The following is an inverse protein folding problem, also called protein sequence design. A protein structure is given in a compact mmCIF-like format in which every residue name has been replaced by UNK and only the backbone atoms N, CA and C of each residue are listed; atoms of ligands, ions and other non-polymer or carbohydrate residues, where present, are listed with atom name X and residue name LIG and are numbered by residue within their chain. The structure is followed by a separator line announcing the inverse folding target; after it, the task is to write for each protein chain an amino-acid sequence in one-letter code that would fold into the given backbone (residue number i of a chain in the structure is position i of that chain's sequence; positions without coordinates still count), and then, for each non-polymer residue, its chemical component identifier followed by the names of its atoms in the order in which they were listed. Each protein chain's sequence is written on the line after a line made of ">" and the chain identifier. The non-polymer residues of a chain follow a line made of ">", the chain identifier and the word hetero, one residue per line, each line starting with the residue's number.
data_IF_392126343326
#
_entry.id   IF_392126343326
#
_cell.length_a   1.000
_cell.length_b   1.000
_cell.length_c   1.000
_cell.angle_alpha   90.00
_cell.angle_beta   90.00
_cell.angle_gamma   90.00
#
_symmetry.space_group_name_H-M   'P 1'
#
loop_
_entity.id
_entity.type
_entity.pdbx_description
1 polymer ?
#
# COMPACT_ATOMS: atom_id res chain seq x y z
N UNK A 1 34.11 -33.13 20.63
CA UNK A 1 33.26 -31.79 20.91
C UNK A 1 33.14 -31.39 19.23
N UNK A 2 31.97 -31.66 18.52
CA UNK A 2 31.64 -31.44 16.99
C UNK A 2 30.96 -30.24 17.48
N UNK A 3 31.16 -28.91 17.55
CA UNK A 3 30.43 -27.66 17.33
C UNK A 3 29.09 -28.21 16.09
N UNK A 4 28.15 -28.26 16.44
CA UNK A 4 26.79 -28.20 15.31
C UNK A 4 26.92 -26.68 15.53
N UNK A 5 27.09 -26.13 13.56
CA UNK A 5 26.66 -25.05 13.32
C UNK A 5 25.31 -24.68 13.40
N UNK A 6 24.75 -24.18 14.15
CA UNK A 6 23.07 -24.49 13.71
C UNK A 6 23.20 -23.83 12.39
N UNK A 7 22.36 -24.64 11.36
CA UNK A 7 22.12 -23.95 10.16
C UNK A 7 21.30 -22.73 10.14
N UNK A 8 21.86 -21.72 9.32
CA UNK A 8 21.26 -20.40 9.21
C UNK A 8 19.68 -20.31 9.29
N UNK A 9 19.19 -19.17 9.81
CA UNK A 9 17.22 -19.30 9.88
C UNK A 9 16.76 -18.97 9.10
N UNK A 10 16.99 -19.32 8.03
CA UNK A 10 16.19 -19.74 6.57
C UNK A 10 15.21 -21.47 6.86
N UNK A 11 15.50 -21.90 7.58
CA UNK A 11 14.52 -23.23 7.87
C UNK A 11 13.74 -23.14 8.72
N UNK A 12 14.11 -22.16 10.00
CA UNK A 12 13.26 -22.28 11.16
C UNK A 12 12.16 -20.98 10.82
N UNK A 13 12.41 -20.54 9.96
CA UNK A 13 11.20 -19.44 9.08
C UNK A 13 10.02 -19.76 8.39
N UNK A 14 10.38 -20.43 7.73
CA UNK A 14 9.49 -21.64 6.56
C UNK A 14 8.06 -22.23 7.54
N UNK A 15 8.51 -22.43 8.99
CA UNK A 15 7.97 -22.87 10.10
C UNK A 15 7.22 -22.19 10.78
N UNK A 16 7.55 -20.71 11.14
CA UNK A 16 7.12 -20.36 11.54
C UNK A 16 6.14 -18.36 11.26
N UNK A 17 5.71 -18.70 9.66
CA UNK A 17 4.68 -18.03 9.32
C UNK A 17 3.19 -19.21 8.69
N UNK A 18 2.56 -18.93 9.24
CA UNK A 18 1.70 -19.63 9.47
C UNK A 18 0.51 -19.55 8.22
N UNK A 19 0.35 -20.29 7.09
CA UNK A 19 -0.48 -19.34 6.44
C UNK A 19 0.40 -18.44 5.33
N UNK A 20 1.09 -18.98 4.02
CA UNK A 20 2.13 -17.89 3.53
C UNK A 20 1.47 -16.95 2.56
N UNK A 21 1.59 -16.07 1.90
CA UNK A 21 0.71 -14.72 1.00
C UNK A 21 0.33 -15.61 0.15
N UNK A 22 -0.15 -15.53 -0.73
CA UNK A 22 -0.37 -16.35 -2.17
C UNK A 22 -0.60 -15.00 -2.94
N UNK A 23 -0.55 -15.29 -4.84
CA UNK A 23 -0.75 -14.08 -5.04
C UNK A 23 -2.02 -13.55 -5.41
N UNK A 24 -3.12 -13.97 -4.74
CA UNK A 24 -4.64 -13.37 -4.26
C UNK A 24 -4.45 -12.35 -3.54
N UNK A 25 -3.47 -11.99 -2.32
CA UNK A 25 -3.18 -11.17 -1.52
C UNK A 25 -2.26 -10.08 -2.40
N UNK A 26 -2.16 -10.16 -3.19
CA UNK A 26 -1.44 -8.79 -3.67
C UNK A 26 -0.13 -8.44 -3.27
N UNK A 27 0.60 -9.30 -2.19
CA UNK A 27 1.63 -8.89 -1.30
C UNK A 27 1.44 -7.87 -0.24
N UNK A 28 -0.04 -7.82 0.43
CA UNK A 28 -0.17 -7.12 1.07
C UNK A 28 0.51 -6.89 2.31
N UNK A 29 1.04 -5.91 2.71
CA UNK A 29 1.61 -6.08 4.24
C UNK A 29 2.15 -4.84 4.62
N UNK A 30 2.10 -4.72 5.99
CA UNK A 30 2.28 -2.97 6.69
C UNK A 30 3.10 -3.45 8.26
N UNK A 31 3.72 -2.53 8.59
CA UNK A 31 4.58 -2.64 9.36
C UNK A 31 3.94 -1.10 10.60
N UNK A 32 3.49 -1.49 11.96
CA UNK A 32 3.33 -1.27 12.84
C UNK A 32 4.22 -0.05 13.19
N UNK A 33 4.36 0.76 13.70
CA UNK A 33 5.65 1.99 15.01
C UNK A 33 5.83 1.02 15.73
N UNK A 34 5.16 0.09 16.30
CA UNK A 34 5.05 -0.50 17.55
C UNK A 34 6.00 -1.85 17.42
N UNK A 35 6.61 -1.76 15.82
CA UNK A 35 7.22 -3.27 15.48
C UNK A 35 6.15 -4.48 14.96
N UNK A 36 4.88 -4.54 15.01
CA UNK A 36 4.22 -5.14 14.37
C UNK A 36 4.01 -5.33 12.92
N UNK A 37 4.21 -6.64 12.44
CA UNK A 37 4.36 -6.79 11.16
C UNK A 37 2.88 -8.01 10.81
N UNK A 38 2.00 -7.06 10.31
CA UNK A 38 0.37 -7.42 9.16
C UNK A 38 0.88 -8.05 8.13
N UNK A 39 0.54 -9.41 7.34
CA UNK A 39 0.28 -9.57 6.60
C UNK A 39 -0.46 -10.31 5.85
N UNK A 40 -1.29 -10.25 4.43
CA UNK A 40 -2.82 -11.16 4.40
C UNK A 40 -1.74 -12.22 3.67
N UNK A 41 -2.95 -13.49 4.34
CA UNK A 41 -2.57 -14.94 4.17
C UNK A 41 -4.22 -15.29 4.05
N UNK A 42 -4.54 -15.62 2.21
CA UNK A 42 -5.76 -15.84 2.36
C UNK A 42 -7.12 -14.70 2.62
N UNK A 43 -7.64 -15.09 3.42
CA UNK A 43 -9.13 -14.22 3.98
C UNK A 43 -8.68 -13.98 5.65
N UNK A 44 -7.45 -14.07 6.11
CA UNK A 44 -7.46 -14.36 7.36
C UNK A 44 -5.89 -12.66 7.34
N UNK A 45 -5.43 -11.96 8.23
CA UNK A 45 -4.56 -11.32 8.82
C UNK A 45 -3.69 -11.98 9.76
N UNK A 46 -1.86 -12.24 9.41
CA UNK A 46 -1.15 -12.45 10.38
C UNK A 46 -0.67 -11.72 10.66
N UNK A 47 -0.22 -11.61 12.49
CA UNK A 47 0.83 -10.65 12.84
C UNK A 47 1.99 -11.36 13.27
N UNK A 48 2.82 -10.55 13.24
CA UNK A 48 4.36 -11.32 14.09
C UNK A 48 4.89 -10.04 14.10
N UNK A 49 5.33 -10.38 15.78
CA UNK A 49 6.30 -9.33 16.54
C UNK A 49 7.71 -9.47 15.78
N UNK A 50 8.02 -8.21 14.78
CA UNK A 50 9.46 -8.40 14.36
C UNK A 50 10.73 -8.31 14.58
N UNK A 51 11.21 -8.05 16.30
CA UNK A 51 12.06 -9.00 17.07
C UNK A 51 12.62 -10.13 16.96
N UNK A 52 11.28 -10.88 17.22
CA UNK A 52 11.23 -12.00 17.71
C UNK A 52 10.96 -13.22 16.30
N UNK A 53 9.98 -12.34 15.74
CA UNK A 53 9.67 -13.12 14.70
C UNK A 53 8.68 -14.47 14.80
N UNK A 54 8.09 -13.47 16.09
CA UNK A 54 7.08 -14.84 16.24
C UNK A 54 5.59 -14.21 16.04
N UNK A 55 4.99 -15.59 15.82
CA UNK A 55 3.11 -14.97 15.38
C UNK A 55 2.96 -14.67 16.47
N UNK A 56 2.12 -13.52 17.10
CA UNK A 56 1.48 -12.99 18.00
C UNK A 56 -0.41 -13.38 17.31
N UNK A 57 -0.65 -13.27 16.48
CA UNK A 57 -2.08 -13.90 16.09
C UNK A 57 -2.50 -13.73 14.80
N UNK A 58 -3.50 -14.88 14.25
CA UNK A 58 -4.51 -14.82 13.04
C UNK A 58 -5.34 -14.38 13.18
N UNK A 59 -5.87 -13.35 12.69
CA UNK A 59 -7.40 -13.17 12.13
C UNK A 59 -8.19 -12.82 11.10
N UNK A 60 -9.13 -13.72 11.42
CA UNK A 60 -10.07 -14.25 9.79
C UNK A 60 -10.79 -13.16 9.55
N UNK A 61 -11.13 -12.29 8.21
CA UNK A 61 -12.15 -11.78 7.88
C UNK A 61 -13.29 -13.14 7.92
N UNK A 62 -14.32 -12.00 8.62
CA UNK A 62 -15.94 -13.11 8.50
C UNK A 62 -16.39 -12.79 7.44
N UNK A 63 -16.87 -14.37 6.71
CA UNK A 63 -17.46 -14.32 5.45
C UNK A 63 -18.90 -13.09 5.06
N UNK A 64 -18.77 -12.56 3.95
CA UNK A 64 -20.15 -12.03 3.43
C UNK A 64 -20.95 -12.40 3.89
N UNK A 65 -21.72 -11.42 4.41
CA UNK A 65 -23.64 -11.85 4.73
C UNK A 65 -24.33 -12.35 3.79
N UNK A 66 -24.09 -12.21 2.31
CA UNK A 66 -24.74 -12.11 1.30
C UNK A 66 -24.49 -13.22 0.54
N UNK A 67 -23.03 -14.13 0.65
CA UNK A 67 -22.88 -14.59 -0.40
C UNK A 67 -23.25 -16.01 -1.03
N UNK A 68 -23.71 -16.05 -1.93
CA UNK A 68 -24.60 -17.04 -2.69
C UNK A 68 -23.52 -17.62 -3.12
N UNK A 69 -22.04 -17.35 -3.25
CA UNK A 69 -20.85 -17.73 -3.64
C UNK A 69 -19.76 -18.22 -2.05
N UNK A 70 -20.04 -19.60 -2.65
CA UNK A 70 -18.31 -19.76 -1.73
C UNK A 70 -17.06 -19.29 -1.40
N UNK A 71 -16.89 -18.25 -2.79
CA UNK A 71 -15.62 -17.86 -2.49
C UNK A 71 -15.25 -17.10 -0.95
N UNK A 72 -14.20 -17.76 -0.21
CA UNK A 72 -13.70 -17.30 0.49
C UNK A 72 -12.96 -15.71 0.26
N UNK A 73 -13.24 -14.59 0.94
CA UNK A 73 -12.42 -13.22 0.78
C UNK A 73 -11.05 -13.24 0.73
N UNK A 74 -10.62 -12.77 -0.23
CA UNK A 74 -8.94 -12.34 -0.26
C UNK A 74 -8.62 -11.27 0.36
N UNK A 75 -7.81 -11.42 1.41
CA UNK A 75 -7.58 -9.67 1.65
C UNK A 75 -6.79 -9.28 0.65
N UNK A 76 -6.64 -7.80 0.09
CA UNK A 76 -5.76 -7.75 -0.77
C UNK A 76 -4.96 -6.31 -0.53
N UNK A 77 -5.42 -5.46 0.81
CA UNK A 77 -4.57 -4.72 1.37
C UNK A 77 -4.73 -4.59 2.85
N UNK A 78 -3.34 -4.42 3.69
CA UNK A 78 -3.66 -4.31 5.04
C UNK A 78 -2.98 -2.82 5.27
N UNK A 79 -3.65 -1.62 6.53
CA UNK A 79 -2.64 -0.81 6.74
C UNK A 79 -3.15 -0.55 7.88
N UNK A 80 -2.10 -0.99 8.99
CA UNK A 80 -2.24 0.25 10.50
C UNK A 80 -2.46 1.51 10.56
N UNK A 81 -3.30 1.38 11.71
CA UNK A 81 -3.60 3.33 12.14
C UNK A 81 -2.40 3.64 12.69
N UNK A 82 -2.12 5.05 11.88
CA UNK A 82 -0.54 5.84 12.64
C UNK A 82 -1.11 5.41 14.05
N UNK A 83 0.03 5.31 15.03
CA UNK A 83 -0.20 5.42 16.17
C UNK A 83 0.22 6.88 16.54
N UNK A 84 -0.79 7.77 16.95
CA UNK A 84 -0.40 9.43 17.99
C UNK A 84 0.35 8.48 19.23
N UNK A 85 1.71 8.86 19.05
CA UNK A 85 2.64 8.73 20.39
C UNK A 85 2.03 9.92 21.34
N UNK A 86 1.82 9.35 22.39
CA UNK A 86 1.07 10.30 23.35
C UNK A 86 2.45 10.54 24.22
N UNK A 87 2.60 12.16 24.40
CA UNK A 87 3.62 12.45 25.53
C UNK A 87 3.47 12.40 26.55
N UNK A 88 2.19 11.69 26.88
CA UNK A 88 1.47 11.56 28.21
C UNK A 88 1.66 9.99 28.61
N UNK A 89 1.71 9.43 29.94
CA UNK A 89 2.39 8.43 30.09
C UNK A 89 0.74 7.67 30.90
N UNK A 90 -0.05 8.35 30.81
CA UNK A 90 -1.47 8.07 31.81
C UNK A 90 -2.56 7.53 30.58
N UNK A 91 -2.38 7.63 29.52
CA UNK A 91 -3.86 7.59 28.41
C UNK A 91 -3.59 5.75 28.24
N UNK A 92 -4.57 5.19 28.70
CA UNK A 92 -4.95 3.58 28.56
C UNK A 92 -4.57 3.26 27.00
N UNK A 93 -3.85 2.45 26.35
CA UNK A 93 -3.69 1.78 25.61
C UNK A 93 -4.66 2.24 24.51
N UNK A 94 -3.35 2.72 23.59
CA UNK A 94 -3.85 2.82 21.51
C UNK A 94 -4.57 1.76 21.27
N UNK A 95 -5.95 1.75 20.62
CA UNK A 95 -6.00 0.93 19.81
C UNK A 95 -5.31 1.18 18.58
N UNK A 96 -4.87 -0.35 18.32
CA UNK A 96 -4.00 -0.42 17.43
C UNK A 96 -5.02 -0.73 16.05
N UNK A 97 -5.68 -0.54 15.63
CA UNK A 97 -7.03 -0.77 14.29
C UNK A 97 -5.68 -1.11 13.07
N UNK A 98 -6.30 -2.41 12.19
CA UNK A 98 -5.71 -2.69 11.18
C UNK A 98 -7.33 -2.26 10.19
N UNK A 99 -6.89 -1.18 8.97
CA UNK A 99 -7.64 -1.13 7.85
C UNK A 99 -7.59 -2.44 7.10
N UNK A 100 -8.76 -2.93 6.38
CA UNK A 100 -8.31 -4.33 5.94
C UNK A 100 -9.51 -4.01 4.68
N UNK A 101 -9.06 -4.10 3.21
CA UNK A 101 -9.55 -4.61 2.28
C UNK A 101 -9.43 -5.24 1.20
N UNK A 102 -10.73 -5.74 0.87
CA UNK A 102 -10.47 -7.56 0.30
C UNK A 102 -10.46 -7.20 -1.35
N UNK A 103 -10.37 -8.70 -2.03
CA UNK A 103 -10.75 -8.70 -3.63
C UNK A 103 -12.57 -8.69 -3.97
N UNK A 104 -13.48 -8.42 -3.09
CA UNK A 104 -14.40 -8.18 -3.49
C UNK A 104 -15.14 -7.02 -3.20
N UNK A 105 -14.17 -6.21 -2.83
CA UNK A 105 -14.10 -4.35 -2.89
C UNK A 105 -14.97 -4.33 -1.30
N UNK A 106 -14.85 -5.23 -0.43
CA UNK A 106 -14.63 -5.01 1.33
C UNK A 106 -14.14 -4.29 1.90
N UNK A 107 -14.28 -3.30 2.73
CA UNK A 107 -13.15 -2.69 3.74
C UNK A 107 -13.72 -2.81 5.53
N UNK A 108 -12.86 -3.17 5.92
CA UNK A 108 -13.07 -3.23 7.73
C UNK A 108 -11.70 -2.28 8.55
N UNK A 109 -11.82 -1.92 9.55
CA UNK A 109 -11.57 -1.92 10.75
C UNK A 109 -11.09 -3.20 11.69
N UNK A 110 -10.02 -3.62 11.82
CA UNK A 110 -9.68 -4.67 12.58
C UNK A 110 -9.18 -4.10 13.90
N UNK A 111 -9.88 -4.40 15.36
CA UNK A 111 -9.00 -4.32 16.55
C UNK A 111 -8.29 -5.51 17.30
N UNK A 112 -7.29 -4.91 17.12
CA UNK A 112 -6.02 -5.59 17.35
C UNK A 112 -5.99 -6.57 18.48
N UNK A 113 -6.72 -5.86 19.34
CA UNK A 113 -7.21 -5.96 20.68
C UNK A 113 -8.08 -7.57 20.67
N UNK A 114 -9.47 -7.01 20.42
CA UNK A 114 -10.46 -7.88 20.34
C UNK A 114 -10.19 -8.86 19.30
N UNK A 115 -9.22 -9.09 18.74
CA UNK A 115 -8.86 -9.49 17.00
C UNK A 115 -10.68 -9.97 16.32
N UNK A 116 -11.35 -8.92 16.35
CA UNK A 116 -12.60 -8.57 15.66
C UNK A 116 -13.26 -7.48 15.13
N UNK A 117 -13.96 -7.55 13.72
CA UNK A 117 -14.06 -6.35 13.27
C UNK A 117 -14.59 -4.95 14.26
N UNK A 118 -14.62 -4.17 14.24
CA UNK A 118 -14.95 -3.14 14.76
C UNK A 118 -16.16 -2.22 13.68
N UNK A 119 -16.20 -1.45 12.33
CA UNK A 119 -16.57 -1.21 11.80
C UNK A 119 -16.38 -1.43 10.09
N UNK A 120 -17.34 -1.61 10.19
CA UNK A 120 -17.20 -2.48 7.91
C UNK A 120 -17.64 -0.55 7.74
N UNK A 121 -17.23 -0.17 6.19
CA UNK A 121 -16.96 0.74 5.66
C UNK A 121 -17.96 0.46 4.20
N UNK A 122 -19.34 1.49 4.24
CA UNK A 122 -19.83 1.32 2.81
C UNK A 122 -19.24 1.70 1.36
N UNK A 123 -19.25 1.22 1.08
CA UNK A 123 -18.21 0.88 -0.10
C UNK A 123 -18.86 1.02 -1.29
N UNK A 124 -20.42 1.12 -1.34
CA UNK A 124 -21.94 1.37 -1.91
C UNK A 124 -22.23 -0.51 -2.86
N UNK A 125 -23.72 0.01 -2.96
CA UNK A 125 -24.12 -1.93 -3.30
C UNK A 125 -23.87 -2.25 -4.64
N UNK A 126 -22.77 -1.21 -5.75
CA UNK A 126 -23.09 -1.33 -6.83
C UNK A 126 -21.39 -2.13 -7.48
N UNK A 127 -20.54 -1.71 -6.98
CA UNK A 127 -18.81 -2.33 -7.18
C UNK A 127 -18.69 -3.40 -6.59
N UNK A 128 -18.72 -4.15 -7.34
CA UNK A 128 -17.72 -5.75 -6.55
C UNK A 128 -16.52 -5.69 -7.22
N UNK A 129 -16.03 -4.39 -7.32
CA UNK A 129 -14.38 -3.86 -7.56
C UNK A 129 -13.51 -4.09 -6.12
N UNK A 130 -12.35 -4.83 -6.40
CA UNK A 130 -11.62 -5.63 -5.42
C UNK A 130 -10.70 -3.95 -4.68
N UNK A 131 -10.70 -3.83 -3.26
CA UNK A 131 -9.71 -3.10 -3.14
C UNK A 131 -8.50 -2.96 -3.31
N UNK A 132 -7.61 -2.14 -3.68
CA UNK A 132 -5.97 -2.43 -4.31
C UNK A 132 -5.26 -1.62 -3.49
N UNK A 133 -5.44 -0.38 -2.82
CA UNK A 133 -4.67 -0.26 -1.38
C UNK A 133 -5.52 0.93 -0.77
N UNK A 134 -4.82 1.00 0.94
CA UNK A 134 -5.42 1.47 1.51
C UNK A 134 -4.58 2.52 2.25
N UNK A 135 -5.02 3.52 2.70
CA UNK A 135 -4.22 4.69 3.38
C UNK A 135 -4.99 5.66 4.63
N UNK A 136 -4.37 5.67 5.93
CA UNK A 136 -4.89 6.53 6.76
C UNK A 136 -4.35 8.44 6.39
N UNK A 137 -4.98 8.92 6.77
CA UNK A 137 -5.07 10.34 6.42
C UNK A 137 -5.89 11.08 8.26
N UNK A 138 -4.65 11.67 8.41
CA UNK A 138 -4.97 12.67 9.81
C UNK A 138 -5.72 13.92 9.54
N UNK A 139 -6.73 14.49 9.62
CA UNK A 139 -7.37 15.28 9.18
C UNK A 139 -7.80 16.36 10.67
N UNK A 140 -7.33 15.73 11.25
CA UNK A 140 -6.99 16.76 13.19
C UNK A 140 -6.80 15.71 14.10
N UNK A 141 -6.37 16.37 15.64
CA UNK A 141 -5.56 16.15 16.37
C UNK A 141 -6.05 14.11 16.81
N UNK A 142 -8.10 13.85 16.47
CA UNK A 142 -8.15 12.93 17.25
C UNK A 142 -9.20 12.25 15.76
N UNK A 143 -8.99 13.05 14.30
CA UNK A 143 -9.85 12.99 13.34
C UNK A 143 -9.17 12.00 12.34
N UNK A 144 -9.47 10.79 11.64
CA UNK A 144 -9.34 10.22 11.01
C UNK A 144 -9.84 10.02 9.67
N UNK A 145 -9.64 9.39 8.80
CA UNK A 145 -10.08 9.16 7.28
C UNK A 145 -9.83 8.33 7.01
N UNK A 146 -9.99 7.60 6.45
CA UNK A 146 -9.20 6.43 5.47
C UNK A 146 -9.35 6.54 3.79
N UNK A 147 -8.29 6.75 3.06
CA UNK A 147 -8.40 6.57 1.67
C UNK A 147 -8.23 5.17 1.28
N UNK A 148 -9.18 4.90 0.15
CA UNK A 148 -9.00 3.23 -0.40
C UNK A 148 -9.10 3.59 -1.97
N UNK A 149 -8.37 2.92 -2.72
CA UNK A 149 -8.22 2.72 -4.36
C UNK A 149 -9.22 1.46 -4.45
N UNK A 150 -10.31 1.82 -4.91
CA UNK A 150 -11.72 0.92 -4.69
C UNK A 150 -11.48 0.70 -6.50
N UNK A 151 -11.08 -0.63 -6.51
CA UNK A 151 -10.75 -0.81 -7.95
C UNK A 151 -9.93 -0.20 -9.12
N UNK A 152 -9.70 -0.08 -10.59
CA UNK A 152 -8.59 0.42 -10.80
C UNK A 152 -8.13 2.00 -10.86
N UNK A 153 -9.95 2.72 -10.61
CA UNK A 153 -9.51 3.74 -11.50
C UNK A 153 -10.32 5.25 -10.13
N UNK A 154 -10.60 4.42 -8.79
CA UNK A 154 -11.93 5.05 -8.15
C UNK A 154 -10.79 5.05 -6.85
N UNK A 155 -11.02 6.40 -6.56
CA UNK A 155 -10.39 6.69 -5.56
C UNK A 155 -11.72 7.48 -4.54
N UNK A 156 -11.70 6.13 -3.14
CA UNK A 156 -12.66 6.69 -1.86
C UNK A 156 -12.40 7.00 -0.69
N UNK A 157 -12.89 8.14 -0.29
CA UNK A 157 -12.31 8.65 1.26
C UNK A 157 -13.53 8.39 2.08
N UNK A 158 -13.37 7.77 3.06
CA UNK A 158 -14.43 7.75 4.13
C UNK A 158 -13.84 8.29 5.37
N UNK A 159 -14.62 8.16 6.30
CA UNK A 159 -15.00 8.76 7.79
C UNK A 159 -14.64 7.34 8.25
N UNK A 160 -13.86 7.49 9.43
CA UNK A 160 -13.54 6.08 10.42
C UNK A 160 -14.15 6.16 11.66
N UNK A 161 -14.79 6.69 11.60
CA UNK A 161 -15.90 6.65 12.69
C UNK A 161 -17.60 6.61 12.34
N UNK A 162 -17.67 6.52 11.33
CA UNK A 162 -19.18 6.01 11.15
C UNK A 162 -19.11 5.26 9.50
N UNK A 163 -17.96 5.06 9.15
CA UNK A 163 -17.86 4.13 7.79
C UNK A 163 -18.06 4.67 6.65
N UNK A 164 -18.69 5.84 6.71
CA UNK A 164 -19.05 6.34 5.18
C UNK A 164 -18.27 7.38 4.35
N UNK A 165 -18.61 6.54 3.51
CA UNK A 165 -18.06 7.39 1.92
C UNK A 165 -18.25 9.00 2.03
N UNK A 166 -17.38 10.06 1.99
CA UNK A 166 -17.89 11.38 1.72
C UNK A 166 -17.37 11.78 0.83
N UNK A 167 -16.48 11.24 -0.03
CA UNK A 167 -15.53 11.72 -1.31
C UNK A 167 -15.11 10.67 -2.26
N UNK A 168 -15.53 11.30 -3.14
CA UNK A 168 -15.29 10.01 -4.39
C UNK A 168 -14.53 10.84 -5.85
N UNK A 169 -13.55 10.03 -6.41
CA UNK A 169 -12.94 10.41 -7.64
C UNK A 169 -12.26 9.52 -8.19
N UNK A 170 -13.05 9.71 -9.84
CA UNK A 170 -13.23 8.71 -10.35
C UNK A 170 -11.57 9.01 -11.78
N UNK A 171 -10.67 8.68 -11.56
CA UNK A 171 -9.35 8.93 -12.64
C UNK A 171 -10.01 8.37 -14.16
N UNK A 172 -10.58 7.92 -14.27
CA UNK A 172 -10.83 7.08 -15.75
C UNK A 172 -10.63 8.14 -16.82
N UNK A 173 -9.89 7.61 -17.90
CA UNK A 173 -9.35 5.86 -18.36
C UNK A 173 -7.70 5.99 -17.79
N UNK A 174 -7.39 6.84 -16.53
CA UNK A 174 -6.01 6.37 -15.63
C UNK A 174 -6.12 5.29 -14.55
N UNK A 175 -5.48 4.43 -14.53
CA UNK A 175 -5.39 3.24 -13.50
C UNK A 175 -4.33 3.64 -12.16
N UNK A 176 -5.25 3.25 -11.17
CA UNK A 176 -4.40 3.87 -10.27
C UNK A 176 -3.13 2.39 -9.49
N UNK A 177 -2.35 3.08 -8.75
CA UNK A 177 -1.08 1.73 -8.66
C UNK A 177 -1.66 2.03 -6.98
N UNK A 178 -0.93 2.68 -5.99
CA UNK A 178 -0.76 2.75 -5.14
C UNK A 178 -1.11 3.90 -4.20
N UNK A 179 -1.36 4.56 -2.90
CA UNK A 179 -1.25 5.64 -2.52
C UNK A 179 -0.06 5.74 -1.15
N UNK A 180 -0.18 6.60 -1.07
CA UNK A 180 1.13 7.14 -0.08
C UNK A 180 0.60 8.48 1.06
N UNK A 181 0.85 8.38 2.01
CA UNK A 181 0.83 9.26 2.90
C UNK A 181 1.95 10.28 3.13
N UNK A 182 2.17 11.44 2.80
CA UNK A 182 2.97 12.31 3.23
C UNK A 182 3.44 12.50 4.91
N UNK A 183 5.16 12.11 4.68
CA UNK A 183 5.39 12.43 6.38
C UNK A 183 5.69 13.52 7.22
N UNK A 184 5.73 14.51 6.01
CA UNK A 184 5.44 16.13 6.50
C UNK A 184 4.21 16.52 6.44
N UNK A 185 3.28 16.13 6.40
CA UNK A 185 1.87 16.45 6.37
C UNK A 185 0.67 15.76 6.29
N UNK A 186 0.14 15.63 7.48
CA UNK A 186 -0.53 13.99 7.61
C UNK A 186 -2.21 14.32 7.24
N UNK A 187 -2.29 15.10 6.37
CA UNK A 187 -3.91 16.19 5.98
C UNK A 187 -3.05 15.47 4.76
N UNK A 188 -2.37 15.33 3.79
CA UNK A 188 -1.77 15.06 2.55
C UNK A 188 -1.16 14.00 1.82
N UNK A 189 -1.95 13.51 0.92
CA UNK A 189 -1.09 11.81 0.21
C UNK A 189 -1.42 12.24 -0.95
N UNK A 190 -1.08 11.36 -1.89
CA UNK A 190 -1.04 11.28 -3.09
C UNK A 190 -1.29 9.84 -3.57
N UNK A 191 -2.07 9.40 -4.99
CA UNK A 191 -2.40 8.74 -5.60
C UNK A 191 -1.76 8.63 -6.42
N UNK A 192 -0.66 7.08 -7.09
CA UNK A 192 0.02 7.23 -8.33
C UNK A 192 -0.87 6.47 -9.51
N UNK A 193 -0.72 6.92 -10.37
CA UNK A 193 -1.44 6.09 -11.71
C UNK A 193 0.05 5.36 -12.33
N UNK A 194 -0.51 4.67 -13.22
CA UNK A 194 -0.03 3.40 -13.84
C UNK A 194 1.29 3.96 -14.65
N UNK A 195 0.92 4.94 -15.55
CA UNK A 195 1.66 5.71 -16.41
C UNK A 195 1.80 7.13 -16.10
N UNK A 196 1.67 7.43 -14.82
CA UNK A 196 2.97 8.54 -13.93
C UNK A 196 1.69 9.78 -14.07
N UNK A 197 0.77 9.39 -13.99
CA UNK A 197 -0.52 10.69 -13.72
C UNK A 197 -0.13 10.75 -12.15
N UNK A 198 -0.21 11.69 -11.55
CA UNK A 198 -0.62 11.83 -10.06
C UNK A 198 -1.18 12.64 -9.20
N UNK A 199 -1.61 12.07 -7.96
CA UNK A 199 -3.15 12.73 -7.85
C UNK A 199 -2.78 13.01 -6.36
N UNK A 200 -2.36 14.34 -6.02
CA UNK A 200 -1.82 14.99 -4.86
C UNK A 200 -3.28 15.46 -4.53
N UNK A 201 -3.57 14.91 -3.10
CA UNK A 201 -4.93 15.07 -2.16
C UNK A 201 -4.70 15.71 -0.74
N UNK A 202 -5.38 17.11 -0.60
CA UNK A 202 -5.44 17.14 1.08
C UNK A 202 -6.58 17.41 1.24
N UNK A 203 -6.93 16.45 2.61
CA UNK A 203 -8.18 16.66 3.22
C UNK A 203 -8.12 17.21 4.22
N UNK A 204 -8.91 18.29 4.92
CA UNK A 204 -8.86 19.48 5.72
C UNK A 204 -9.97 19.31 6.63
N UNK A 205 -10.67 18.20 6.22
CA UNK A 205 -11.73 17.58 7.30
C UNK A 205 -12.44 16.52 6.39
N UNK A 206 -13.59 15.89 6.82
CA UNK A 206 -14.80 14.81 6.65
C UNK A 206 -15.84 14.62 5.86
N UNK A 207 -15.89 16.53 5.20
CA UNK A 207 -16.62 16.72 3.75
C UNK A 207 -15.92 16.90 2.59
N UNK A 208 -16.75 16.24 1.83
CA UNK A 208 -16.30 16.63 0.28
C UNK A 208 -15.76 17.91 0.11
N UNK A 209 -16.78 19.17 0.64
CA UNK A 209 -15.88 20.43 0.36
C UNK A 209 -14.40 20.65 0.98
N UNK A 210 -14.21 19.89 1.93
CA UNK A 210 -12.52 19.81 2.67
C UNK A 210 -11.79 19.15 1.87
N UNK A 211 -11.94 18.63 0.42
CA UNK A 211 -10.99 18.20 0.01
C UNK A 211 -10.31 18.68 -1.01
N UNK A 212 -9.09 19.11 -0.90
CA UNK A 212 -8.53 19.65 -2.06
C UNK A 212 -7.70 18.26 -3.41
N UNK A 213 -8.12 18.89 -4.14
CA UNK A 213 -7.08 17.72 -5.58
C UNK A 213 -5.91 19.08 -6.03
N UNK A 214 -4.95 18.15 -6.63
CA UNK A 214 -3.89 18.80 -7.72
C UNK A 214 -3.91 17.64 -8.33
N UNK A 215 -4.08 17.93 -9.49
CA UNK A 215 -3.48 16.95 -11.13
C UNK A 215 -2.16 16.86 -11.52
N UNK A 216 -1.14 15.93 -11.04
CA UNK A 216 0.36 16.01 -11.69
C UNK A 216 0.42 15.29 -12.57
N UNK A 217 1.28 15.17 -13.68
CA UNK A 217 1.94 14.17 -14.63
C UNK A 217 3.35 13.72 -14.55
N UNK A 218 3.97 12.98 -13.77
CA UNK A 218 5.22 12.66 -14.01
C UNK A 218 5.36 11.89 -15.68
N UNK A 219 6.36 12.39 -15.86
CA UNK A 219 7.38 11.85 -17.76
C UNK A 219 7.81 10.54 -17.27
N UNK A 220 7.41 9.50 -17.95
CA UNK A 220 7.64 8.43 -18.50
C UNK A 220 8.31 7.84 -20.03
N UNK A 221 8.69 6.92 -19.88
CA UNK A 221 8.78 6.13 -21.72
C UNK A 221 7.58 5.33 -21.39
N UNK A 222 6.25 6.33 -22.58
CA UNK A 222 5.46 5.34 -22.40
C UNK A 222 5.05 4.10 -23.31
N UNK A 223 6.19 4.20 -24.38
CA UNK A 223 6.11 3.11 -25.27
C UNK A 223 6.13 1.91 -24.35
N UNK A 224 7.34 1.82 -23.49
CA UNK A 224 7.55 0.20 -22.93
C UNK A 224 6.23 0.27 -21.99
N UNK A 225 5.78 0.75 -21.23
CA UNK A 225 4.08 0.69 -21.01
C UNK A 225 3.40 0.21 -21.80
N UNK A 226 3.15 0.82 -22.86
CA UNK A 226 2.41 0.15 -23.65
C UNK A 226 2.73 -1.45 -24.24
N UNK A 227 3.75 -1.51 -24.27
CA UNK A 227 4.44 -2.82 -25.12
C UNK A 227 3.96 -3.48 -23.76
N UNK A 228 4.21 -3.79 -22.22
CA UNK A 228 3.34 -4.70 -21.67
C UNK A 228 1.96 -4.61 -21.36
N UNK A 229 1.36 -3.49 -21.28
CA UNK A 229 -0.07 -4.23 -21.81
C UNK A 229 -0.72 -4.51 -22.88
N UNK A 230 0.32 -4.37 -23.74
CA UNK A 230 -0.02 -5.33 -25.36
C UNK A 230 0.40 -6.78 -24.96
N UNK A 231 1.66 -6.88 -23.89
CA UNK A 231 2.05 -8.42 -23.76
C UNK A 231 0.77 -9.11 -22.71
N UNK A 232 0.39 -8.03 -22.12
CA UNK A 232 -0.31 -9.11 -21.21
C UNK A 232 -2.11 -9.26 -21.71
N UNK A 233 -2.56 -8.65 -22.70
CA UNK A 233 -3.62 -8.50 -23.22
C UNK A 233 -3.82 -9.93 -24.60
N UNK A 234 -2.68 -10.51 -25.17
CA UNK A 234 -2.33 -11.78 -26.01
C UNK A 234 -2.30 -12.83 -25.20
N UNK A 235 -2.66 -12.82 -23.85
CA UNK A 235 -2.11 -13.90 -22.93
C UNK A 235 -3.44 -14.92 -22.63
N UNK A 236 -4.66 -15.17 -23.66
CA UNK A 236 -6.01 -15.81 -23.28
C UNK A 236 -7.34 -15.89 -23.96
N UNK A 237 -7.13 -16.88 -25.10
CA UNK A 237 -8.34 -16.90 -25.18
C UNK A 237 -9.28 -17.47 -23.82
N UNK A 238 -9.94 -16.97 -23.81
CA UNK A 238 -11.74 -17.50 -22.74
C UNK A 238 -11.89 -17.11 -21.44
N UNK A 239 -10.59 -16.82 -21.14
CA UNK A 239 -11.43 -16.28 -19.19
C UNK A 239 -12.45 -15.09 -19.04
N UNK A 240 -13.57 -15.61 -18.31
CA UNK A 240 -14.00 -14.01 -17.41
C UNK A 240 -13.36 -13.29 -17.43
N UNK A 241 -13.13 -12.09 -17.32
CA UNK A 241 -12.90 -10.76 -16.76
C UNK A 241 -12.77 -10.79 -15.52
N UNK A 242 -12.25 -11.21 -14.77
CA UNK A 242 -11.61 -11.13 -13.45
C UNK A 242 -10.53 -10.62 -13.47
N UNK A 243 -10.68 -9.12 -12.61
CA UNK A 243 -10.01 -7.79 -12.56
C UNK A 243 -8.75 -8.71 -12.97
N UNK A 244 -7.81 -8.33 -13.95
CA UNK A 244 -7.03 -8.80 -14.44
C UNK A 244 -5.67 -7.47 -13.84
N UNK A 245 -5.47 -7.62 -12.38
CA UNK A 245 -4.30 -6.96 -11.64
C UNK A 245 -3.46 -6.31 -13.02
N UNK A 246 -2.52 -5.36 -13.28
CA UNK A 246 -1.66 -4.97 -14.53
C UNK A 246 -0.69 -5.93 -13.83
N UNK A 247 -0.19 -6.27 -14.94
CA UNK A 247 0.93 -7.04 -15.01
C UNK A 247 2.54 -6.54 -14.51
N UNK A 248 2.23 -5.17 -14.43
CA UNK A 248 2.67 -4.07 -14.42
C UNK A 248 2.63 -3.72 -13.45
N UNK A 249 3.86 -3.06 -12.60
CA UNK A 249 3.61 -2.43 -10.86
C UNK A 249 4.35 -0.84 -11.31
N UNK A 250 3.62 0.49 -10.89
CA UNK A 250 4.52 1.48 -10.88
C UNK A 250 3.85 1.95 -9.19
N UNK A 251 5.35 2.07 -8.42
CA UNK A 251 5.38 2.36 -7.26
C UNK A 251 6.53 3.57 -6.79
N UNK A 252 5.65 4.42 -5.82
CA UNK A 252 6.43 5.33 -5.10
C UNK A 252 6.43 5.61 -3.75
N UNK A 253 7.51 6.27 -3.06
CA UNK A 253 7.10 6.79 -1.75
C UNK A 253 7.66 8.50 -1.66
N UNK A 254 7.39 9.13 -0.14
CA UNK A 254 7.96 9.90 -0.18
C UNK A 254 9.05 10.10 0.80
N UNK A 255 9.67 10.91 0.67
CA UNK A 255 11.20 11.01 0.91
C UNK A 255 11.03 11.13 2.63
N UNK A 256 11.74 10.90 3.05
CA UNK A 256 11.50 10.81 5.18
C UNK A 256 12.04 12.19 5.23
N UNK A 257 13.10 12.49 4.59
CA UNK A 257 14.48 13.44 4.77
C UNK A 257 14.06 14.70 4.13
N UNK A 258 13.30 15.28 3.00
CA UNK A 258 12.64 16.12 2.13
C UNK A 258 11.82 16.39 2.04
N UNK A 259 11.34 17.43 2.37
CA UNK A 259 9.42 17.37 2.12
C UNK A 259 9.74 17.67 0.47
N UNK A 260 8.61 17.67 0.07
CA UNK A 260 7.77 17.22 -1.15
C UNK A 260 8.95 16.44 -2.47
N UNK A 261 9.80 16.01 -2.12
CA UNK A 261 10.21 15.19 -3.06
C UNK A 261 9.40 13.74 -2.57
N UNK A 262 9.31 12.82 -4.00
CA UNK A 262 9.06 11.82 -4.13
C UNK A 262 10.10 10.72 -4.85
N UNK A 263 9.67 9.67 -4.68
CA UNK A 263 10.51 8.70 -5.59
C UNK A 263 9.50 7.83 -6.35
N UNK A 264 9.91 7.75 -7.36
CA UNK A 264 9.00 6.83 -8.41
C UNK A 264 9.49 5.57 -9.28
N UNK A 265 9.53 4.70 -9.17
CA UNK A 265 9.67 3.44 -9.59
C UNK A 265 8.76 2.98 -10.49
N UNK A 266 8.72 3.32 -11.53
CA UNK A 266 8.34 2.36 -12.70
C UNK A 266 9.07 1.54 -13.58
N UNK A 267 8.25 0.37 -13.99
CA UNK A 267 8.40 -1.09 -14.51
C UNK A 267 10.74 -0.73 -14.56
N UNK A 268 11.04 0.41 -15.41
CA UNK A 268 12.35 0.39 -16.00
C UNK A 268 12.86 1.78 -16.04
N UNK A 269 12.34 2.64 -14.97
CA UNK A 269 12.86 3.89 -15.04
C UNK A 269 13.12 3.83 -13.46
N UNK A 270 13.75 4.68 -12.71
CA UNK A 270 13.21 5.46 -11.21
C UNK A 270 13.65 6.63 -11.56
N UNK A 271 12.58 7.25 -11.25
CA UNK A 271 12.73 8.69 -11.45
C UNK A 271 12.31 9.42 -9.86
N UNK A 272 13.02 11.05 -9.65
CA UNK A 272 13.04 11.64 -8.59
C UNK A 272 12.35 12.73 -8.83
N UNK A 273 11.50 13.06 -7.89
CA UNK A 273 10.05 13.73 -8.60
C UNK A 273 9.84 15.11 -7.44
N UNK A 274 10.03 16.61 -7.91
CA UNK A 274 9.65 17.83 -6.70
C UNK A 274 8.22 17.57 -7.27
N UNK A 275 7.26 17.39 -5.89
CA UNK A 275 5.81 18.40 -5.65
C UNK A 275 5.75 19.78 -6.07
N UNK A 276 6.96 20.56 -5.59
CA UNK A 276 6.27 21.65 -5.19
C UNK A 276 6.89 22.28 -6.44
N UNK A 277 7.93 22.13 -7.39
CA UNK A 277 8.38 22.62 -8.86
C UNK A 277 7.70 21.50 -9.62
N UNK A 278 7.09 20.61 -9.51
CA UNK A 278 6.36 20.06 -10.16
C UNK A 278 7.07 19.40 -11.51
N UNK A 279 8.70 19.05 -11.14
CA UNK A 279 9.58 18.57 -12.15
C UNK A 279 10.29 17.73 -11.35
N UNK A 280 10.73 16.75 -12.66
CA UNK A 280 11.78 15.39 -12.24
C UNK A 280 13.05 16.17 -11.94
N UNK A 281 13.84 15.75 -10.54
CA UNK A 281 14.99 16.26 -10.56
C UNK A 281 16.27 14.87 -10.74
N UNK A 282 15.50 14.17 -10.95
CA UNK A 282 16.21 12.98 -11.66
C UNK A 282 15.81 11.99 -12.03
N UNK A 283 16.15 11.08 -12.92
CA UNK A 283 15.81 10.01 -13.84
C UNK A 283 17.07 9.07 -13.84
N UNK A 284 16.83 7.61 -14.02
CA UNK A 284 17.93 6.48 -14.24
C UNK A 284 16.93 5.35 -14.62
N UNK A 285 17.75 4.73 -15.52
CA UNK A 285 17.19 3.29 -15.91
C UNK A 285 17.86 2.21 -14.87
N UNK A 286 17.34 0.96 -15.32
CA UNK A 286 17.97 -0.02 -14.68
C UNK A 286 19.09 -0.49 -14.48
N UNK A 287 19.56 -0.70 -13.26
CA UNK A 287 20.73 -1.14 -12.52
C UNK A 287 20.90 -2.11 -13.68
N UNK A 288 22.78 -2.54 -14.35
CA UNK A 288 23.07 -3.77 -15.13
C UNK A 288 22.71 -4.69 -14.19
N UNK A 289 22.03 -5.81 -14.86
CA UNK A 289 21.48 -7.35 -14.17
C UNK A 289 20.33 -7.49 -13.19
N UNK A 290 19.79 -5.97 -13.06
CA UNK A 290 18.91 -5.72 -12.19
C UNK A 290 17.44 -6.64 -13.16
N UNK A 291 16.36 -6.95 -13.06
CA UNK A 291 14.84 -6.92 -13.29
C UNK A 291 14.31 -5.82 -13.04
N UNK A 292 12.81 -5.88 -13.47
CA UNK A 292 11.98 -4.68 -13.32
C UNK A 292 12.17 -4.00 -11.82
N UNK A 293 12.13 -2.77 -11.58
CA UNK A 293 11.42 -2.08 -10.48
C UNK A 293 10.33 -2.97 -9.44
N UNK A 294 10.13 -3.31 -9.05
CA UNK A 294 9.33 -3.53 -7.90
C UNK A 294 8.37 -2.73 -6.93
N UNK A 295 9.20 -2.14 -6.03
CA UNK A 295 9.20 -1.37 -4.80
C UNK A 295 10.24 -0.56 -4.35
N UNK A 296 10.01 0.54 -4.05
CA UNK A 296 10.95 1.53 -3.46
C UNK A 296 10.83 1.81 -2.07
N UNK A 297 11.60 1.71 -1.20
CA UNK A 297 12.18 1.78 0.21
C UNK A 297 12.84 3.07 0.52
N UNK A 298 12.97 4.27 0.67
CA UNK A 298 13.70 5.17 1.36
C UNK A 298 13.99 4.67 2.67
N UNK A 299 14.82 4.40 2.91
CA UNK A 299 15.74 4.84 4.45
C UNK A 299 15.29 5.77 5.37
N UNK A 300 14.28 5.40 7.02
CA UNK A 300 13.87 6.72 7.58
C UNK A 300 15.04 7.69 8.14
N UNK A 301 16.43 6.71 8.50
CA UNK A 301 17.54 7.57 9.74
C UNK A 301 17.72 7.78 8.44
N UNK A 302 18.97 7.58 7.19
CA UNK A 302 19.78 7.65 5.90
C UNK A 302 19.60 8.17 5.29
N UNK A 303 19.80 8.97 4.61
CA UNK A 303 19.60 9.52 2.69
C UNK A 303 20.22 8.26 1.56
N UNK A 304 19.48 7.05 2.23
CA UNK A 304 19.72 5.62 1.13
C UNK A 304 17.87 5.57 0.62
N UNK A 305 18.43 5.07 -0.94
CA UNK A 305 16.94 4.88 -1.07
C UNK A 305 17.00 2.87 -1.33
N UNK A 306 16.25 2.29 -0.69
CA UNK A 306 16.58 0.41 -1.90
C UNK A 306 15.36 0.76 -2.70
N UNK A 307 15.47 -0.17 -3.86
CA UNK A 307 14.39 -1.00 -4.54
C UNK A 307 15.01 -2.39 -4.90
N UNK A 308 13.53 -2.52 -5.11
CA UNK A 308 13.67 -3.99 -4.80
C UNK A 308 13.13 -4.55 -6.36
N UNK A 309 13.44 -5.38 -7.05
CA UNK A 309 13.70 -5.96 -8.46
C UNK A 309 12.98 -7.23 -8.44
N UNK A 310 12.08 -7.54 -9.49
CA UNK A 310 11.07 -8.62 -9.87
C UNK A 310 12.15 -10.12 -10.14
N UNK A 311 13.58 -10.09 -10.48
CA UNK A 311 14.00 -11.07 -10.10
C UNK A 311 14.91 -10.88 -8.89
N UNK A 312 14.61 -10.53 -7.59
CA UNK A 312 14.30 -10.69 -6.19
C UNK A 312 15.62 -9.87 -5.51
N UNK A 313 16.52 -8.99 -6.77
CA UNK A 313 17.67 -8.29 -6.36
C UNK A 313 17.13 -6.97 -5.73
N UNK A 314 17.83 -6.32 -4.95
CA UNK A 314 17.88 -5.25 -4.29
C UNK A 314 18.90 -4.72 -4.79
N UNK A 315 18.72 -3.13 -5.36
CA UNK A 315 19.58 -1.61 -5.34
C UNK A 315 19.44 -0.71 -4.09
N UNK A 316 20.72 -0.01 -4.33
CA UNK A 316 21.06 0.68 -3.05
C UNK A 316 21.23 2.36 -3.99
N UNK A 317 20.60 3.00 -3.49
CA UNK A 317 20.91 4.70 -4.36
C UNK A 317 20.87 5.78 -3.22
N UNK A 318 22.34 6.19 -3.45
CA UNK A 318 22.63 7.69 -2.58
C UNK A 318 22.57 8.58 -3.57
N UNK A 319 22.52 9.68 -3.10
CA UNK A 319 22.78 11.37 -3.69
C UNK A 319 24.20 11.25 -3.53
N UNK A 320 24.64 11.46 -5.00
CA UNK A 320 25.97 12.12 -4.91
C UNK A 320 26.23 13.30 -4.31
N UNK A 321 26.69 13.65 -2.58
CA UNK A 321 27.37 15.11 -2.67
C UNK A 321 28.41 15.36 -3.41
N UNK A 322 27.93 16.51 -4.06
CA UNK A 322 29.09 17.30 -5.20
C UNK A 322 30.09 17.86 -4.11
N UNK A 323 31.00 17.72 -4.16
CA UNK A 323 32.24 17.86 -3.58
C UNK A 323 32.87 19.71 -4.10
#
# INVERSE_FOLDING_TARGET
>A
MSIQIQKPPNESWDCMLPGPPSRNNGGSADISPAGLFAYASGSSVSVVETHSMQLVTTIPLPPPSSSTTSLSPFITSVKWSPQNLPHLIDVPQHHLLLAVGDRQGRICLLDFRSKSPTIFFDTGSGSKLGIQDLCWVQTGPDSWILAALCGPSLLSLFNTSTGRCFFKYDAAPEYFSCLRRDPFDSRHFCALGLKGFLLSVTALGDTENDVVLKELQIRTDTTELQKLERDSSSGGNGAPASATFPTYISKFAFSPHWMHLIFVAFPRELVVFDLQYETALFSSGLPRGCGKFLEVLPDSNIEVLYCAHLDGKLSTWRRKENI
#
